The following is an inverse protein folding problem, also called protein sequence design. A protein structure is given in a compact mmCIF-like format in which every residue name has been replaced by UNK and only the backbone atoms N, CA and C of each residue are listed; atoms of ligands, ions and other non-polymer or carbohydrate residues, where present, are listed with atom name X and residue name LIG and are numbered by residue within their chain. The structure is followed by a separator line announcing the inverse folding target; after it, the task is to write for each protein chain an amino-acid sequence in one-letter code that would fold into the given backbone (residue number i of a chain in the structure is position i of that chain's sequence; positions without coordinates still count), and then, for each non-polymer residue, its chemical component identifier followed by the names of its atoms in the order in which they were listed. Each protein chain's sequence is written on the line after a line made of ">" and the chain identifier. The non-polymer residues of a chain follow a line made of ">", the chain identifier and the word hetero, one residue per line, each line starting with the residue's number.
data_IF_981005773483
#
_entry.id   IF_981005773483
#
_cell.length_a   1.000
_cell.length_b   1.000
_cell.length_c   1.000
_cell.angle_alpha   90.00
_cell.angle_beta   90.00
_cell.angle_gamma   90.00
#
_symmetry.space_group_name_H-M   'P 1'
#
loop_
_entity.id
_entity.type
_entity.pdbx_description
1 polymer ?
#
# COMPACT_ATOMS: atom_id res chain seq x y z
N UNK A 1 -8.02 -9.11 12.42
CA UNK A 1 -7.69 -8.86 10.64
C UNK A 1 -7.28 -9.99 10.23
N UNK A 2 -8.04 -10.46 9.25
CA UNK A 2 -7.75 -11.88 8.88
C UNK A 2 -6.38 -11.44 8.27
N UNK A 3 -4.89 -12.46 8.25
CA UNK A 3 -3.70 -12.46 7.70
C UNK A 3 -3.86 -13.30 6.37
N UNK A 4 -2.85 -12.40 5.45
CA UNK A 4 -2.85 -13.59 4.31
C UNK A 4 -2.55 -14.69 4.42
N UNK A 5 -3.04 -15.24 3.31
CA UNK A 5 -2.81 -17.12 3.01
C UNK A 5 -1.74 -17.30 3.07
N UNK A 6 -0.91 -18.50 3.34
CA UNK A 6 0.36 -19.08 3.60
C UNK A 6 0.85 -18.99 1.81
N UNK A 7 0.15 -19.33 0.75
CA UNK A 7 0.76 -19.71 -0.06
C UNK A 7 1.04 -18.57 -0.93
N UNK A 8 0.66 -16.81 -0.47
CA UNK A 8 0.98 -15.58 -1.42
C UNK A 8 1.15 -14.99 -0.22
N UNK A 9 1.98 -15.72 1.03
CA UNK A 9 2.41 -14.22 2.17
C UNK A 9 3.85 -14.34 1.76
N UNK A 10 4.70 -15.45 1.37
CA UNK A 10 5.81 -14.84 1.17
C UNK A 10 6.34 -13.75 -0.38
N UNK A 11 5.13 -14.47 -1.39
CA UNK A 11 5.00 -13.24 -2.51
C UNK A 11 4.65 -11.86 -2.34
N UNK A 12 3.89 -11.88 -1.16
CA UNK A 12 3.16 -10.66 -0.93
C UNK A 12 4.63 -9.61 -0.25
N UNK A 13 5.47 -10.81 0.41
CA UNK A 13 6.94 -9.62 1.54
C UNK A 13 7.78 -9.43 0.39
N UNK A 14 8.21 -10.06 -0.74
CA UNK A 14 9.24 -10.00 -1.93
C UNK A 14 8.76 -8.85 -2.25
N UNK A 15 7.79 -8.63 -3.10
CA UNK A 15 7.37 -7.60 -4.01
C UNK A 15 7.14 -6.14 -2.83
N UNK A 16 6.83 -6.55 -1.61
CA UNK A 16 6.97 -5.08 -0.66
C UNK A 16 8.62 -4.90 -0.43
N UNK A 17 9.42 -5.40 -0.38
CA UNK A 17 10.82 -5.40 -0.07
C UNK A 17 10.69 -4.72 -1.13
N UNK A 18 10.60 -5.01 -2.92
CA UNK A 18 11.27 -4.67 -3.55
C UNK A 18 10.71 -2.39 -3.62
N UNK A 19 9.93 -2.13 -3.03
CA UNK A 19 8.94 -1.24 -2.87
C UNK A 19 9.27 -0.83 -2.38
N UNK A 20 10.21 -0.82 -0.95
CA UNK A 20 11.15 -0.33 0.09
C UNK A 20 11.96 -0.04 -0.52
N UNK A 21 12.96 -0.83 -1.25
CA UNK A 21 14.47 -0.67 -1.97
C UNK A 21 14.07 0.57 -2.75
N UNK A 22 13.08 0.28 -3.79
CA UNK A 22 12.59 1.08 -4.84
C UNK A 22 13.15 2.42 -4.31
N UNK A 23 11.91 3.23 -3.12
CA UNK A 23 11.90 4.34 -2.77
C UNK A 23 13.31 4.48 -1.75
N UNK A 24 13.77 3.48 -0.68
CA UNK A 24 14.86 4.22 -0.41
C UNK A 24 16.30 4.37 -0.60
N UNK A 25 16.52 3.92 -2.26
CA UNK A 25 17.73 4.02 -2.59
C UNK A 25 18.03 5.61 -3.00
N UNK A 26 17.57 6.62 -2.81
CA UNK A 26 17.81 7.63 -2.95
C UNK A 26 18.61 8.15 -1.59
N UNK A 27 20.02 8.66 -1.13
CA UNK A 27 20.30 9.75 0.42
C UNK A 27 19.63 10.61 0.66
N UNK A 28 18.62 10.70 0.43
CA UNK A 28 17.65 12.40 0.56
C UNK A 28 16.51 12.29 1.48
N UNK A 29 16.09 13.46 2.62
CA UNK A 29 15.34 13.23 3.86
C UNK A 29 14.16 12.63 3.38
N UNK A 30 13.99 13.03 2.10
CA UNK A 30 12.35 13.31 1.60
C UNK A 30 12.00 12.72 0.46
N UNK A 31 11.15 11.22 0.69
CA UNK A 31 10.55 10.83 -0.74
C UNK A 31 10.44 11.66 -1.60
N UNK A 32 10.34 11.54 -2.94
CA UNK A 32 9.49 11.85 -3.90
C UNK A 32 8.59 11.13 -4.56
N UNK A 33 7.18 12.08 -5.06
CA UNK A 33 6.37 11.53 -5.47
C UNK A 33 6.51 10.65 -6.80
N UNK A 34 7.51 11.27 -7.56
CA UNK A 34 7.72 10.24 -9.09
C UNK A 34 8.37 9.13 -8.05
N UNK A 35 9.16 8.57 -6.72
CA UNK A 35 9.58 7.59 -6.64
C UNK A 35 8.44 6.80 -6.62
N UNK A 36 7.31 7.17 -5.62
CA UNK A 36 5.97 6.37 -5.11
C UNK A 36 5.40 5.79 -6.51
N UNK A 37 5.50 6.58 -7.48
CA UNK A 37 4.62 7.12 -8.62
C UNK A 37 5.22 5.77 -9.54
N UNK A 38 6.57 5.49 -9.57
CA UNK A 38 7.65 4.52 -10.17
C UNK A 38 7.16 3.05 -10.02
N UNK A 39 6.81 2.67 -8.62
CA UNK A 39 6.77 1.33 -8.15
C UNK A 39 5.06 1.20 -8.35
N UNK A 40 4.49 1.95 -9.15
CA UNK A 40 2.96 1.85 -9.17
C UNK A 40 2.38 0.18 -9.49
N UNK A 41 3.32 -0.26 -10.61
CA UNK A 41 3.81 -2.01 -11.38
C UNK A 41 3.52 -2.63 -10.06
N UNK A 42 4.21 -2.37 -9.15
CA UNK A 42 4.98 -3.78 -7.99
C UNK A 42 3.08 -3.89 -7.64
N UNK A 43 2.72 -2.62 -6.77
CA UNK A 43 1.60 -2.48 -5.83
C UNK A 43 0.27 -3.25 -6.98
N UNK A 44 0.25 -2.75 -8.10
CA UNK A 44 -1.04 -3.61 -9.32
C UNK A 44 -0.78 -5.02 -8.94
N UNK A 45 0.63 -5.56 -9.15
CA UNK A 45 0.98 -6.85 -9.61
C UNK A 45 0.21 -7.93 -7.75
N UNK A 46 0.74 -7.02 -6.52
CA UNK A 46 0.25 -7.77 -5.25
C UNK A 46 -0.94 -7.27 -4.90
N UNK A 47 -1.60 -6.00 -5.77
CA UNK A 47 -3.24 -6.22 -5.79
C UNK A 47 -3.84 -7.25 -6.10
N UNK A 48 -3.41 -7.32 -7.32
CA UNK A 48 -3.89 -8.91 -8.21
C UNK A 48 -3.67 -10.29 -7.79
N UNK A 49 -2.53 -10.49 -6.94
CA UNK A 49 -2.52 -11.71 -5.63
C UNK A 49 -3.30 -11.37 -4.93
N UNK A 50 -3.35 -10.64 -4.08
CA UNK A 50 -4.04 -10.48 -2.41
C UNK A 50 -5.47 -10.62 -3.19
N UNK A 51 -6.25 -9.99 -4.02
CA UNK A 51 -7.34 -9.84 -4.79
C UNK A 51 -7.89 -11.84 -5.25
N UNK A 52 -6.96 -12.25 -5.98
CA UNK A 52 -7.80 -13.55 -6.19
C UNK A 52 -7.61 -14.55 -5.36
N UNK A 53 -6.99 -14.15 -3.76
CA UNK A 53 -6.88 -15.22 -3.08
C UNK A 53 -8.29 -14.89 -1.38
N UNK A 54 -8.87 -13.97 -2.02
CA UNK A 54 -9.77 -13.56 -1.82
C UNK A 54 -10.15 -12.55 -0.31
N UNK A 55 -9.15 -12.35 0.17
CA UNK A 55 -8.54 -11.66 1.13
C UNK A 55 -9.35 -10.19 1.48
N UNK A 56 -9.75 -9.66 0.21
CA UNK A 56 -10.47 -8.19 0.40
C UNK A 56 -11.92 -8.54 0.57
N UNK A 57 -12.50 -9.27 0.05
CA UNK A 57 -13.63 -9.80 0.16
C UNK A 57 -14.16 -10.35 1.70
N UNK A 58 -13.07 -10.46 2.46
CA UNK A 58 -13.47 -10.91 3.89
C UNK A 58 -14.01 -9.69 4.88
N UNK A 59 -15.03 -9.52 5.11
CA UNK A 59 -16.06 -8.71 5.67
C UNK A 59 -15.07 -7.72 7.00
N UNK A 60 -14.36 -8.37 7.40
CA UNK A 60 -13.40 -7.59 8.60
C UNK A 60 -12.27 -6.44 7.85
N UNK A 61 -11.61 -7.51 6.67
CA UNK A 61 -10.63 -6.40 5.90
C UNK A 61 -11.41 -5.87 4.97
N UNK A 62 -12.54 -5.74 4.31
CA UNK A 62 -13.01 -4.68 3.70
C UNK A 62 -13.46 -3.23 4.58
N UNK A 63 -14.10 -3.33 5.68
CA UNK A 63 -14.31 -2.78 6.74
C UNK A 63 -13.17 -1.75 7.03
N UNK A 64 -12.16 -2.96 7.25
CA UNK A 64 -10.65 -2.15 7.73
C UNK A 64 -10.24 -0.94 6.41
N UNK A 65 -10.21 -1.22 5.26
CA UNK A 65 -9.58 -0.70 4.30
C UNK A 65 -10.55 0.53 4.13
N UNK A 66 -11.91 0.53 4.01
CA UNK A 66 -12.83 1.50 4.56
C UNK A 66 -12.61 2.66 5.05
N UNK A 67 -12.12 1.80 6.37
CA UNK A 67 -11.73 2.97 7.37
C UNK A 67 -10.79 3.75 7.23
N UNK A 68 -9.25 2.93 6.85
CA UNK A 68 -8.19 3.40 6.24
C UNK A 68 -8.48 4.41 5.02
N UNK A 69 -9.50 4.44 4.40
CA UNK A 69 -9.79 5.33 3.41
C UNK A 69 -10.62 6.58 3.90
N UNK A 70 -10.70 6.66 5.03
CA UNK A 70 -11.40 7.76 4.87
C UNK A 70 -10.86 9.02 4.87
N UNK A 71 -10.83 9.87 4.11
CA UNK A 71 -10.60 10.70 3.58
C UNK A 71 -9.92 11.87 4.30
N UNK A 72 -8.73 11.93 4.31
CA UNK A 72 -7.49 13.25 4.68
C UNK A 72 -7.96 13.88 3.87
N UNK A 73 -8.26 15.59 4.59
CA UNK A 73 -8.68 16.73 3.69
C UNK A 73 -6.91 17.26 3.82
N UNK A 74 -6.52 16.68 2.22
CA UNK A 74 -5.35 16.92 2.00
C UNK A 74 -4.84 17.69 0.96
N UNK A 75 -4.05 19.23 0.64
CA UNK A 75 -4.08 20.19 0.09
C UNK A 75 -3.93 19.51 -1.57
N UNK A 76 -3.75 18.48 -2.00
CA UNK A 76 -3.17 18.27 -3.02
C UNK A 76 -3.33 17.00 -3.13
N UNK A 77 -3.38 15.82 -4.64
CA UNK A 77 -3.64 14.76 -4.99
C UNK A 77 -1.80 14.23 -4.58
N UNK A 78 -0.90 14.51 -4.70
CA UNK A 78 0.06 14.34 -4.56
C UNK A 78 0.58 14.22 -2.40
N UNK A 79 0.05 15.48 -2.17
CA UNK A 79 0.20 15.34 -0.52
C UNK A 79 -0.98 14.14 -0.24
N UNK A 80 -1.43 14.28 -0.33
CA UNK A 80 -2.72 12.88 -0.62
C UNK A 80 -2.16 11.21 -1.04
N UNK A 81 -1.07 11.09 -1.56
CA UNK A 81 -0.54 10.01 -2.04
C UNK A 81 0.57 9.77 -1.01
N UNK A 82 1.41 10.95 -0.66
CA UNK A 82 2.39 10.81 0.36
C UNK A 82 1.51 10.29 1.94
N UNK A 83 1.02 11.25 2.45
CA UNK A 83 0.36 10.91 3.41
C UNK A 83 -0.37 9.28 3.76
N UNK A 84 -0.90 8.77 2.65
CA UNK A 84 -1.23 7.52 2.56
C UNK A 84 -0.01 6.51 3.07
N UNK A 85 1.15 6.82 2.34
CA UNK A 85 2.21 5.97 2.43
C UNK A 85 3.15 6.04 3.40
N UNK A 86 2.78 7.80 4.00
CA UNK A 86 3.33 8.14 5.64
C UNK A 86 2.23 7.10 6.50
N UNK A 87 0.82 6.93 6.43
CA UNK A 87 0.20 6.24 7.22
C UNK A 87 0.19 4.88 7.16
N UNK A 88 0.27 4.20 5.80
CA UNK A 88 0.52 3.02 5.46
C UNK A 88 1.94 2.65 6.86
N UNK A 89 3.13 3.29 7.14
CA UNK A 89 4.34 3.09 7.29
C UNK A 89 4.39 3.15 9.22
N UNK A 90 3.50 4.06 9.43
CA UNK A 90 3.17 4.19 10.52
C UNK A 90 2.40 2.58 11.33
N UNK A 91 1.51 2.84 10.41
CA UNK A 91 0.61 1.09 10.96
C UNK A 91 1.22 -0.06 10.69
N UNK A 92 2.34 -0.24 9.80
CA UNK A 92 3.09 -1.34 9.39
C UNK A 92 4.02 -1.60 10.72
N UNK A 93 4.52 -0.19 11.43
CA UNK A 93 5.45 -0.07 12.82
C UNK A 93 4.98 -0.67 14.21
N UNK A 94 3.22 -0.96 14.05
CA UNK A 94 2.39 -1.12 15.26
C UNK A 94 2.23 -3.03 15.28
N UNK A 95 2.91 -3.38 13.95
CA UNK A 95 2.80 -4.93 13.50
C UNK A 95 3.67 -5.66 14.69
N UNK A 96 2.84 -6.63 15.26
CA UNK A 96 4.19 -7.80 16.21
C UNK A 96 4.61 -8.70 15.53
N UNK A 97 4.09 -9.53 14.37
CA UNK A 97 4.80 -10.47 13.93
C UNK A 97 4.53 -10.11 12.11
N UNK A 98 5.12 -11.17 11.37
CA UNK A 98 5.13 -10.89 9.61
C UNK A 98 4.25 -10.66 9.26
N UNK A 99 3.48 -11.60 9.72
CA UNK A 99 2.35 -11.69 8.86
C UNK A 99 1.09 -11.41 9.49
N UNK A 100 0.98 -10.43 10.11
CA UNK A 100 0.42 -9.14 10.67
C UNK A 100 0.63 -7.68 9.89
N UNK A 101 1.96 -7.73 9.79
CA UNK A 101 3.16 -7.00 8.79
C UNK A 101 2.50 -7.15 6.87
N UNK A 102 2.44 -8.06 6.96
CA UNK A 102 1.99 -8.30 5.25
C UNK A 102 0.88 -7.88 5.16
N UNK A 103 -0.23 -8.92 6.37
CA UNK A 103 -1.77 -8.46 6.14
C UNK A 103 -1.69 -6.98 6.35
N UNK A 104 -1.23 -5.61 6.98
CA UNK A 104 -1.06 -4.40 7.46
C UNK A 104 -1.06 -3.82 6.25
N UNK A 105 0.01 -4.41 5.57
CA UNK A 105 0.73 -3.95 3.72
C UNK A 105 -0.31 -4.05 3.25
N UNK A 106 -0.70 -5.39 2.99
CA UNK A 106 -2.08 -5.53 1.71
C UNK A 106 -3.46 -4.96 1.53
N UNK A 107 -3.56 -4.15 2.94
CA UNK A 107 -4.90 -3.32 3.53
C UNK A 107 -4.57 -2.13 2.76
N UNK A 108 -3.47 -1.27 2.59
CA UNK A 108 -3.21 -0.11 2.90
C UNK A 108 -3.09 -0.26 0.22
N UNK A 109 -2.47 -1.63 -0.31
CA UNK A 109 -2.36 -1.74 -0.96
C UNK A 109 -3.46 -0.67 -2.17
N UNK A 110 -4.58 -1.10 -2.23
CA UNK A 110 -5.76 -0.89 -2.90
C UNK A 110 -6.19 0.99 -2.76
N UNK A 111 -5.31 1.24 -1.38
CA UNK A 111 -5.46 3.18 -1.47
C UNK A 111 -5.04 3.62 -1.82
N UNK A 112 -3.32 3.28 -1.85
CA UNK A 112 -2.53 3.65 -2.46
C UNK A 112 -2.28 3.62 -3.91
N UNK A 113 -2.85 2.51 -4.30
CA UNK A 113 -3.21 2.51 -5.95
C UNK A 113 -4.31 3.42 -6.23
N UNK A 114 -5.41 3.38 -5.53
CA UNK A 114 -6.69 4.56 -5.90
C UNK A 114 -5.92 6.21 -5.72
N UNK A 115 -4.58 6.36 -4.90
CA UNK A 115 -4.24 7.68 -4.96
C UNK A 115 -3.42 7.71 -6.14
N UNK A 116 -2.25 6.96 -6.06
CA UNK A 116 -1.88 7.19 -7.72
C UNK A 116 -2.60 7.17 -9.30
N UNK A 117 -3.72 6.69 -8.93
CA UNK A 117 -4.55 6.82 -10.32
C UNK A 117 -5.17 7.78 -10.46
N UNK A 118 -5.81 8.77 -9.17
CA UNK A 118 -5.76 9.88 -8.82
C UNK A 118 -5.03 11.06 -9.49
N UNK A 119 -3.78 11.02 -9.59
CA UNK A 119 -3.06 12.26 -9.85
C UNK A 119 -2.28 11.31 -11.64
N UNK A 120 -2.41 10.56 -12.31
CA UNK A 120 -2.11 10.12 -13.39
C UNK A 120 -3.51 10.38 -14.54
N UNK A 121 -4.32 10.44 -13.93
CA UNK A 121 -5.39 10.85 -14.74
C UNK A 121 -5.33 12.22 -15.23
N UNK A 122 -4.40 13.11 -14.61
CA UNK A 122 -4.14 14.57 -14.97
C UNK A 122 -2.88 14.19 -16.42
N UNK A 123 -2.28 12.86 -16.53
CA UNK A 123 -1.21 13.38 -17.34
C UNK A 123 -1.74 12.48 -18.92
N UNK A 124 -2.90 12.25 -18.99
CA UNK A 124 -3.39 11.77 -20.13
C UNK A 124 -4.65 12.80 -20.64
#
# INVERSE_FOLDING_TARGET
>A
MKYLDFSINGRVQNLMVDIFESISTQKETEIKISELLDTRSIFELIFEIVRTSGFYSEDENFQLIKALNIDTDEASKEDALFATWATMGENLNTAKTQEEFNAKFALFVPIILKRMEAINRMSA
#
